data_IF_984814903414
#
_entry.id   IF_984814903414
#
_cell.length_a   1.000
_cell.length_b   1.000
_cell.length_c   1.000
_cell.angle_alpha   90.00
_cell.angle_beta   90.00
_cell.angle_gamma   90.00
#
_symmetry.space_group_name_H-M   'P 1'
#
loop_
_entity.id
_entity.type
_entity.pdbx_description
1 polymer ?
#
# COMPACT_ATOMS: atom_id res chain seq x y z
N UNK A 1 -16.82 54.30 14.51
CA UNK A 1 -16.99 52.76 15.50
C UNK A 1 -18.30 51.81 15.00
N UNK A 2 -18.32 51.74 13.76
CA UNK A 2 -19.66 51.04 13.20
C UNK A 2 -19.24 50.55 12.17
N UNK A 3 -18.15 50.12 11.79
CA UNK A 3 -17.50 49.56 10.67
C UNK A 3 -17.04 47.97 10.85
N UNK A 4 -16.73 48.13 12.59
CA UNK A 4 -15.97 46.63 12.65
C UNK A 4 -16.87 45.52 12.78
N UNK A 5 -18.28 45.65 13.06
CA UNK A 5 -18.62 44.45 12.98
C UNK A 5 -19.05 43.82 11.71
N UNK A 6 -19.25 44.70 10.44
CA UNK A 6 -18.97 44.03 9.10
C UNK A 6 -18.22 43.25 9.13
N UNK A 7 -17.54 42.93 9.50
CA UNK A 7 -15.79 42.30 9.14
C UNK A 7 -16.26 40.87 9.87
N UNK A 8 -16.56 40.73 11.01
CA UNK A 8 -16.41 39.92 11.91
C UNK A 8 -17.76 39.45 11.71
N UNK A 9 -18.89 39.63 10.88
CA UNK A 9 -19.94 38.85 10.28
C UNK A 9 -19.33 38.17 9.11
N UNK A 10 -18.16 38.85 8.26
CA UNK A 10 -18.53 38.55 6.94
C UNK A 10 -17.50 36.83 7.06
N UNK A 11 -16.66 37.05 8.30
CA UNK A 11 -15.56 35.44 8.39
C UNK A 11 -16.35 34.96 8.94
N UNK A 12 -17.23 35.22 9.42
CA UNK A 12 -18.57 33.59 10.42
C UNK A 12 -19.62 32.82 9.72
N UNK A 13 -19.62 33.31 8.09
CA UNK A 13 -20.49 33.11 7.21
C UNK A 13 -19.71 31.73 6.62
N UNK A 14 -18.60 32.28 6.17
CA UNK A 14 -17.89 31.09 5.25
C UNK A 14 -17.12 29.49 6.12
N UNK A 15 -17.80 29.20 7.54
CA UNK A 15 -17.00 28.38 7.87
C UNK A 15 -18.53 27.25 8.00
N UNK A 16 -19.64 27.07 7.82
CA UNK A 16 -20.60 26.82 7.71
C UNK A 16 -20.50 25.57 6.14
N UNK A 17 -20.08 25.98 5.46
CA UNK A 17 -20.21 24.47 4.40
C UNK A 17 -19.32 23.42 3.89
N UNK A 18 -17.96 23.38 4.70
CA UNK A 18 -17.11 21.75 4.97
C UNK A 18 -17.91 21.08 5.44
N UNK A 19 -18.52 20.20 4.38
CA UNK A 19 -18.84 18.68 4.27
C UNK A 19 -17.89 17.55 3.64
N UNK A 20 -16.94 17.38 5.07
CA UNK A 20 -16.19 16.23 4.65
C UNK A 20 -17.15 15.18 4.18
N UNK A 21 -17.28 14.56 3.00
CA UNK A 21 -17.84 13.32 2.34
C UNK A 21 -16.22 12.09 2.40
N UNK A 22 -16.80 10.88 3.05
CA UNK A 22 -16.22 9.97 2.64
C UNK A 22 -16.01 10.06 0.78
N UNK A 23 -14.41 9.43 0.66
CA UNK A 23 -14.29 9.31 -0.64
C UNK A 23 -15.14 7.64 -0.77
N UNK A 24 -15.60 7.48 -0.99
CA UNK A 24 -16.26 6.33 -1.79
C UNK A 24 -15.63 5.96 -3.55
N UNK A 25 -14.96 5.46 -3.31
CA UNK A 25 -14.25 4.91 -4.80
C UNK A 25 -15.04 3.82 -5.99
N UNK A 26 -15.38 4.43 -6.64
CA UNK A 26 -16.22 4.15 -8.19
C UNK A 26 -15.80 2.88 -8.53
N UNK A 27 -14.65 2.31 -8.41
CA UNK A 27 -14.07 0.93 -8.87
C UNK A 27 -12.97 0.57 -7.99
N UNK A 28 -12.78 -0.82 -8.46
CA UNK A 28 -11.53 -1.67 -7.77
C UNK A 28 -10.93 -0.86 -8.34
N UNK A 29 -10.08 -0.81 -9.06
CA UNK A 29 -8.60 -0.03 -10.09
C UNK A 29 -8.50 0.77 -9.17
N UNK A 30 -9.26 2.12 -8.44
CA UNK A 30 -8.75 3.28 -8.17
C UNK A 30 -7.70 2.81 -6.28
N UNK A 31 -6.52 3.14 -7.28
CA UNK A 31 -4.89 3.10 -5.95
C UNK A 31 -5.53 4.10 -4.99
N UNK A 32 -5.90 3.91 -4.25
CA UNK A 32 -6.24 4.73 -2.66
C UNK A 32 -4.87 5.32 -2.31
N UNK A 33 -3.92 4.48 -2.33
CA UNK A 33 -2.28 4.81 -1.59
C UNK A 33 -1.65 3.56 -1.72
N UNK A 34 -0.60 4.57 -2.40
CA UNK A 34 0.55 3.87 -2.67
C UNK A 34 1.67 4.43 -1.92
N UNK A 35 2.11 2.71 -1.42
CA UNK A 35 2.92 2.40 0.25
C UNK A 35 4.18 3.07 -0.82
N UNK A 36 5.13 3.41 0.43
CA UNK A 36 6.47 3.93 -0.16
C UNK A 36 7.33 2.49 -0.27
N UNK A 37 8.06 2.41 -1.40
CA UNK A 37 9.09 1.20 -0.98
C UNK A 37 9.85 0.52 -0.46
N UNK A 38 9.71 1.44 0.56
CA UNK A 38 10.85 1.29 2.03
C UNK A 38 9.46 0.61 2.63
N UNK A 39 9.83 -0.58 3.39
CA UNK A 39 8.58 -1.42 4.43
C UNK A 39 8.71 -0.34 5.56
N UNK A 40 6.96 -0.11 6.10
CA UNK A 40 6.94 0.62 6.81
C UNK A 40 7.78 -0.29 8.50
N UNK A 41 8.72 0.63 9.10
CA UNK A 41 8.64 -0.13 10.24
C UNK A 41 8.36 -0.76 11.18
N UNK A 42 7.52 -1.86 10.78
CA UNK A 42 6.62 -2.10 12.02
C UNK A 42 7.15 -2.96 13.65
N UNK A 43 6.62 -1.53 14.63
CA UNK A 43 7.83 -1.72 15.35
C UNK A 43 7.89 -3.85 16.34
N UNK A 44 6.97 -4.98 15.40
CA UNK A 44 6.79 -5.84 15.80
C UNK A 44 7.97 -6.92 14.87
N UNK A 45 8.06 -6.19 14.21
CA UNK A 45 9.40 -6.99 13.10
C UNK A 45 10.88 -6.03 13.46
N UNK A 46 11.52 -6.18 14.66
CA UNK A 46 12.98 -5.20 14.97
C UNK A 46 14.12 -6.02 14.83
N UNK A 47 13.66 -7.47 14.10
CA UNK A 47 15.08 -8.54 14.46
C UNK A 47 15.88 -8.70 13.07
N UNK A 48 15.48 -7.77 11.83
CA UNK A 48 15.99 -7.91 10.56
C UNK A 48 16.39 -6.58 10.08
N UNK A 49 17.28 -6.34 9.86
CA UNK A 49 17.99 -4.97 9.16
C UNK A 49 17.33 -4.98 7.79
N UNK A 50 16.33 -4.57 7.28
CA UNK A 50 16.08 -4.13 5.51
C UNK A 50 17.25 -3.41 5.29
N UNK A 51 17.93 -3.95 4.74
CA UNK A 51 18.73 -3.46 3.67
C UNK A 51 17.64 -2.41 2.36
N UNK A 52 18.11 -1.17 2.84
CA UNK A 52 17.22 0.22 2.24
C UNK A 52 17.29 -0.03 0.59
N UNK A 53 15.70 0.21 0.38
CA UNK A 53 15.74 0.10 -1.31
C UNK A 53 16.42 1.43 -1.64
N UNK A 54 17.59 1.56 -2.08
CA UNK A 54 17.50 2.88 -2.64
C UNK A 54 16.78 3.27 -3.54
N UNK A 55 16.08 4.69 -3.57
CA UNK A 55 15.11 5.42 -4.38
C UNK A 55 16.53 6.02 -5.50
N UNK A 56 16.47 4.48 -7.05
CA UNK A 56 17.09 5.32 -7.84
C UNK A 56 16.04 5.06 -8.90
N UNK A 57 15.70 6.01 -9.76
CA UNK A 57 14.68 5.68 -11.12
C UNK A 57 15.56 5.24 -12.23
N UNK A 58 16.06 4.91 -12.27
CA UNK A 58 17.49 4.16 -13.15
C UNK A 58 17.25 2.95 -13.59
N UNK A 59 16.56 2.79 -14.86
CA UNK A 59 17.10 1.83 -16.44
C UNK A 59 17.14 0.03 -15.38
N UNK A 60 16.00 -0.52 -15.93
CA UNK A 60 16.23 -2.15 -15.94
C UNK A 60 16.77 -2.65 -15.21
N UNK A 61 15.71 -3.64 -14.53
CA UNK A 61 16.40 -5.27 -14.26
C UNK A 61 16.84 -5.76 -13.29
N UNK A 62 18.12 -4.85 -12.92
CA UNK A 62 19.05 -5.31 -12.18
C UNK A 62 19.38 -5.55 -10.75
N UNK A 63 18.45 -5.16 -10.09
CA UNK A 63 18.09 -5.86 -8.78
C UNK A 63 17.15 -6.56 -8.46
N UNK A 64 17.31 -7.47 -9.12
CA UNK A 64 16.28 -8.58 -8.65
C UNK A 64 16.46 -9.25 -7.23
N UNK A 65 15.29 -8.77 -6.28
CA UNK A 65 15.69 -8.85 -5.00
C UNK A 65 15.53 -10.35 -4.81
N UNK A 66 16.01 -11.25 -4.13
CA UNK A 66 16.07 -12.57 -3.03
C UNK A 66 14.67 -13.11 -3.44
N UNK A 67 14.33 -13.69 -4.41
CA UNK A 67 13.20 -14.63 -4.29
C UNK A 67 12.25 -14.97 -3.15
N UNK A 68 13.27 -15.79 -2.62
CA UNK A 68 13.08 -16.02 -1.10
C UNK A 68 12.94 -15.35 0.16
N UNK A 69 13.94 -14.44 0.25
CA UNK A 69 13.13 -13.40 0.67
C UNK A 69 12.17 -12.51 0.87
N UNK A 70 11.58 -12.47 -0.36
CA UNK A 70 10.52 -11.51 -0.96
C UNK A 70 9.24 -12.45 -0.76
N UNK A 71 9.48 -13.80 -1.10
CA UNK A 71 8.22 -14.78 -0.29
C UNK A 71 8.36 -15.24 0.89
N UNK A 72 9.54 -14.55 1.71
CA UNK A 72 9.16 -14.74 3.05
C UNK A 72 8.67 -13.73 3.81
N UNK A 73 9.08 -12.76 3.34
CA UNK A 73 8.04 -11.52 3.38
C UNK A 73 6.13 -11.42 2.98
N UNK A 74 6.22 -11.58 1.96
CA UNK A 74 4.84 -12.04 1.10
C UNK A 74 3.75 -13.15 1.99
N UNK A 75 4.55 -13.90 2.43
CA UNK A 75 3.97 -15.01 4.02
C UNK A 75 3.63 -14.32 5.10
N UNK A 76 4.37 -13.15 6.16
CA UNK A 76 4.25 -12.92 7.09
C UNK A 76 3.49 -12.15 6.78
N UNK A 77 2.93 -11.17 5.97
CA UNK A 77 1.82 -10.40 5.81
C UNK A 77 1.11 -10.65 5.40
N UNK A 78 0.75 -11.91 4.55
CA UNK A 78 -0.44 -11.90 4.47
C UNK A 78 -1.16 -13.28 5.65
N UNK A 79 -0.15 -13.66 6.49
CA UNK A 79 -0.35 -14.59 7.58
C UNK A 79 -1.06 -13.52 8.48
N UNK A 80 -0.84 -12.33 8.42
CA UNK A 80 -0.59 -11.15 9.55
C UNK A 80 -2.91 -10.71 9.20
N UNK A 81 -2.76 -10.76 7.75
CA UNK A 81 -3.94 -10.40 6.78
C UNK A 81 -5.07 -11.06 6.71
N UNK A 82 -4.86 -12.79 6.72
CA UNK A 82 -5.90 -13.78 7.62
C UNK A 82 -6.20 -13.52 9.07
N UNK A 83 -5.32 -13.11 10.04
CA UNK A 83 -5.52 -13.46 10.98
C UNK A 83 -6.42 -11.96 12.05
N UNK A 84 -5.84 -10.98 11.39
CA UNK A 84 -7.01 -9.53 11.45
C UNK A 84 -7.75 -9.79 10.95
N UNK A 85 -8.13 -10.19 9.52
CA UNK A 85 -8.84 -9.39 8.61
C UNK A 85 -8.58 -8.01 7.94
N UNK A 86 -7.38 -7.74 8.29
CA UNK A 86 -7.22 -6.06 7.50
C UNK A 86 -6.79 -6.19 6.28
N UNK A 87 -7.28 -5.64 5.27
CA UNK A 87 -6.43 -5.85 3.50
C UNK A 87 -5.69 -5.35 3.51
N UNK A 88 -5.00 -4.09 4.26
CA UNK A 88 -3.54 -3.68 4.22
C UNK A 88 -2.72 -4.44 4.23
N UNK A 89 -2.58 -4.93 4.89
CA UNK A 89 -1.32 -6.42 4.90
C UNK A 89 -1.49 -7.30 3.65
N UNK A 90 -3.03 -7.94 3.04
CA UNK A 90 -2.78 -8.66 1.79
C UNK A 90 -2.26 -7.20 0.84
N UNK A 91 -2.13 -5.87 0.28
CA UNK A 91 -1.34 -4.95 -0.03
C UNK A 91 -0.22 -4.97 0.27
N UNK A 92 0.68 -4.97 1.83
CA UNK A 92 2.28 -4.99 1.88
C UNK A 92 2.60 -6.61 1.51
N UNK A 93 1.98 -7.54 1.64
CA UNK A 93 2.64 -8.72 0.91
C UNK A 93 2.62 -8.78 -0.94
N UNK A 94 1.56 -8.13 -1.20
CA UNK A 94 2.00 -7.90 -2.69
C UNK A 94 2.89 -7.08 -3.41
N UNK A 95 2.86 -6.11 -2.78
CA UNK A 95 4.38 -5.02 -2.85
C UNK A 95 5.54 -5.59 -2.55
N UNK A 96 5.27 -6.95 -1.77
CA UNK A 96 6.78 -7.29 -2.02
C UNK A 96 6.89 -8.37 -3.21
N UNK A 97 6.13 -8.70 -3.62
CA UNK A 97 5.79 -9.72 -4.84
C UNK A 97 6.15 -8.57 -6.23
N UNK A 98 5.51 -7.38 -6.31
CA UNK A 98 5.24 -6.45 -7.56
C UNK A 98 7.10 -6.76 -8.26
N UNK A 99 8.15 -7.23 -8.12
CA UNK A 99 8.81 -7.35 -9.38
C UNK A 99 8.66 -8.49 -10.29
N UNK A 100 7.95 -9.22 -9.79
CA UNK A 100 7.66 -10.78 -10.56
C UNK A 100 6.03 -10.63 -10.96
N UNK A 101 4.89 -9.34 -11.14
CA UNK A 101 4.21 -9.68 -11.38
C UNK A 101 4.28 -9.52 -13.34
N UNK A 102 3.58 -10.76 -13.68
CA UNK A 102 3.53 -10.78 -15.31
C UNK A 102 4.82 -11.30 -15.42
N UNK A 103 5.81 -11.52 -15.27
CA UNK A 103 7.30 -11.88 -15.55
C UNK A 103 7.19 -13.26 -15.70
N UNK A 104 7.30 -14.45 -16.64
CA UNK A 104 7.18 -15.42 -17.08
C UNK A 104 8.47 -16.21 -16.70
N UNK A 105 9.50 -15.57 -16.07
CA UNK A 105 10.86 -16.23 -14.98
C UNK A 105 10.69 -16.42 -13.81
N UNK A 106 9.06 -16.20 -13.39
CA UNK A 106 9.15 -15.55 -11.95
C UNK A 106 9.35 -17.65 -11.72
N UNK A 107 9.67 -17.59 -10.48
CA UNK A 107 10.28 -19.02 -9.87
C UNK A 107 8.66 -19.07 -9.29
N UNK A 108 8.32 -20.73 -9.23
CA UNK A 108 6.84 -21.46 -8.89
C UNK A 108 6.49 -21.07 -7.58
N UNK A 109 7.58 -21.01 -6.82
CA UNK A 109 6.87 -20.13 -4.80
C UNK A 109 6.54 -18.80 -5.26
N UNK A 110 7.21 -17.92 -5.98
CA UNK A 110 6.51 -16.29 -6.29
C UNK A 110 5.13 -16.43 -6.93
N UNK A 111 4.72 -17.39 -8.04
CA UNK A 111 3.65 -17.84 -8.93
C UNK A 111 2.66 -17.90 -7.95
N UNK A 112 3.01 -18.85 -7.15
CA UNK A 112 2.00 -20.10 -6.08
C UNK A 112 1.56 -18.40 -5.19
N UNK A 113 2.43 -17.60 -4.86
CA UNK A 113 1.90 -16.51 -3.63
C UNK A 113 1.51 -15.58 -4.45
N UNK A 114 2.00 -15.57 -5.59
CA UNK A 114 0.68 -14.28 -6.42
C UNK A 114 -0.71 -14.88 -6.65
N UNK A 115 -1.16 -15.68 -6.70
CA UNK A 115 -2.27 -16.51 -6.82
C UNK A 115 -2.96 -16.64 -5.42
N UNK A 116 -2.47 -17.16 -4.99
CA UNK A 116 -2.82 -17.17 -3.30
C UNK A 116 -3.32 -15.68 -2.98
N UNK A 117 -2.57 -14.51 -3.33
CA UNK A 117 -2.72 -12.90 -3.18
C UNK A 117 -3.88 -12.52 -3.71
N UNK A 118 -3.91 -13.52 -4.99
CA UNK A 118 -5.17 -12.90 -6.26
C UNK A 118 -6.70 -14.03 -5.48
N UNK A 119 -6.72 -15.14 -5.32
CA UNK A 119 -7.43 -15.51 -4.13
C UNK A 119 -7.71 -14.58 -2.92
N UNK A 120 -6.82 -13.92 -2.29
CA UNK A 120 -7.08 -13.69 -0.82
C UNK A 120 -8.11 -12.37 -1.18
N UNK A 121 -7.61 -12.10 -2.64
CA UNK A 121 -8.54 -10.22 -2.47
C UNK A 121 -9.57 -10.74 -3.59
N UNK A 122 -10.21 -11.77 -3.71
CA UNK A 122 -11.50 -12.69 -4.48
C UNK A 122 -11.28 -12.09 -6.47
N UNK A 123 -9.66 -11.65 -6.85
CA UNK A 123 -9.55 -11.19 -7.92
C UNK A 123 -9.07 -12.32 -8.87
N UNK A 124 -9.84 -12.79 -9.85
CA UNK A 124 -10.41 -14.04 -10.70
C UNK A 124 -10.10 -13.43 -12.33
N UNK A 125 -10.61 -12.36 -12.79
CA UNK A 125 -10.33 -12.25 -13.60
C UNK A 125 -9.73 -12.21 -15.06
#
# INVERSE_FOLDING_TARGET
MKFSWLIAALIGVSVLGAKAEPLVPTSDLIVLETLPARPFRSPIVSTQRPVAPASDKSDGASMRRDPAAAAKIARQHLAIARDRGDPRFAGYALAALKPWQGDLSAPASIVVLLATLAQYQHNFD
#
